data_IF_093679221491
#
_entry.id   IF_093679221491
#
_cell.length_a   1.000
_cell.length_b   1.000
_cell.length_c   1.000
_cell.angle_alpha   90.00
_cell.angle_beta   90.00
_cell.angle_gamma   90.00
#
_symmetry.space_group_name_H-M   'P 1'
#
loop_
_entity.id
_entity.type
_entity.pdbx_description
1 polymer ?
#
# COMPACT_ATOMS: atom_id res chain seq x y z
N UNK A 1 10.46 4.97 -53.70
CA UNK A 1 10.59 3.07 -52.96
C UNK A 1 11.27 4.00 -51.28
N UNK A 2 12.06 4.60 -51.41
CA UNK A 2 12.95 5.11 -50.34
C UNK A 2 11.85 5.75 -49.12
N UNK A 3 11.08 7.08 -50.54
CA UNK A 3 9.84 7.67 -48.80
C UNK A 3 8.90 6.86 -48.91
N UNK A 4 8.88 5.67 -49.35
CA UNK A 4 8.18 4.74 -48.77
C UNK A 4 7.98 4.21 -47.71
N UNK A 5 9.10 3.61 -47.97
CA UNK A 5 9.89 2.95 -46.89
C UNK A 5 10.13 3.78 -45.52
N UNK A 6 10.28 4.91 -45.38
CA UNK A 6 10.52 5.83 -44.15
C UNK A 6 8.79 6.54 -43.98
N UNK A 7 8.01 6.50 -44.74
CA UNK A 7 6.67 6.60 -44.25
C UNK A 7 6.36 5.46 -43.53
N UNK A 8 5.98 4.74 -43.77
CA UNK A 8 5.62 3.42 -43.35
C UNK A 8 6.86 2.94 -42.04
N UNK A 9 7.86 3.43 -41.89
CA UNK A 9 8.82 3.03 -40.60
C UNK A 9 8.02 4.42 -39.48
N UNK A 10 7.95 5.40 -40.40
CA UNK A 10 7.78 6.59 -39.10
C UNK A 10 5.83 5.97 -38.55
N UNK A 11 4.72 5.25 -39.62
CA UNK A 11 4.16 4.87 -38.95
C UNK A 11 3.51 3.97 -37.88
N UNK A 12 4.73 2.96 -38.28
CA UNK A 12 4.98 1.75 -37.36
C UNK A 12 5.20 1.85 -35.76
N UNK A 13 5.98 3.13 -35.98
CA UNK A 13 6.86 4.16 -34.91
C UNK A 13 5.99 5.09 -34.18
N UNK A 14 4.93 5.31 -34.36
CA UNK A 14 3.60 5.85 -34.29
C UNK A 14 2.34 5.00 -33.78
N UNK A 15 2.66 3.79 -34.29
CA UNK A 15 1.50 3.00 -33.69
C UNK A 15 1.85 2.54 -32.37
N UNK A 16 3.17 2.23 -32.12
CA UNK A 16 3.90 1.64 -31.25
C UNK A 16 3.83 2.69 -29.96
N UNK A 17 4.13 3.92 -30.14
CA UNK A 17 4.11 5.12 -29.26
C UNK A 17 3.25 5.32 -28.89
N UNK A 18 2.12 4.96 -29.65
CA UNK A 18 0.85 5.43 -28.91
C UNK A 18 0.48 4.43 -28.04
N UNK A 19 0.54 3.27 -28.43
CA UNK A 19 0.59 1.49 -27.44
C UNK A 19 0.75 1.66 -26.12
N UNK A 20 2.25 2.05 -26.18
CA UNK A 20 3.04 2.53 -25.11
C UNK A 20 2.25 3.95 -24.13
N UNK A 21 1.98 4.70 -25.07
CA UNK A 21 1.12 5.82 -24.24
C UNK A 21 -0.20 5.41 -23.58
N UNK A 22 -0.88 4.62 -24.40
CA UNK A 22 -2.24 3.78 -23.26
C UNK A 22 -1.96 3.06 -22.58
N UNK A 23 -1.10 2.45 -22.64
CA UNK A 23 -0.82 1.38 -21.21
C UNK A 23 0.01 2.59 -19.56
N UNK A 24 0.82 3.24 -20.19
CA UNK A 24 0.89 4.04 -19.55
C UNK A 24 0.31 4.57 -18.62
N UNK A 25 -1.29 5.32 -19.42
CA UNK A 25 -1.66 6.31 -18.97
C UNK A 25 -2.39 5.46 -17.26
N UNK A 26 -2.75 4.32 -17.68
CA UNK A 26 -2.88 2.92 -16.88
C UNK A 26 -2.22 2.89 -15.22
N UNK A 27 -0.84 2.93 -15.56
CA UNK A 27 0.28 2.82 -15.12
C UNK A 27 0.48 4.06 -13.87
N UNK A 28 -0.21 5.31 -14.35
CA UNK A 28 0.25 6.87 -13.79
C UNK A 28 -0.65 6.77 -12.92
N UNK A 29 -2.00 6.32 -13.46
CA UNK A 29 -3.11 6.54 -12.51
C UNK A 29 -2.73 5.36 -10.81
N UNK A 30 -2.43 4.16 -11.33
CA UNK A 30 -2.42 3.20 -10.41
C UNK A 30 -1.18 3.79 -9.48
N UNK A 31 0.35 4.56 -9.99
CA UNK A 31 1.38 5.10 -9.26
C UNK A 31 0.86 6.18 -8.57
N UNK A 32 -0.06 7.41 -8.87
CA UNK A 32 -0.77 8.33 -7.70
C UNK A 32 -1.74 7.55 -6.74
N UNK A 33 -2.16 6.75 -6.98
CA UNK A 33 -3.12 6.13 -5.86
C UNK A 33 -2.19 5.14 -4.70
N UNK A 34 -1.63 4.65 -5.19
CA UNK A 34 -0.49 4.15 -4.51
C UNK A 34 0.20 5.21 -4.00
N UNK A 35 0.48 6.80 -4.64
CA UNK A 35 1.38 7.29 -3.47
C UNK A 35 0.64 7.58 -2.26
N UNK A 36 -0.43 8.11 -3.31
CA UNK A 36 -1.62 8.81 -1.95
C UNK A 36 -1.92 7.35 -0.92
N UNK A 37 -1.65 6.38 -0.82
CA UNK A 37 -1.99 5.04 0.21
C UNK A 37 -0.58 5.14 0.66
N UNK A 38 0.33 5.42 0.20
CA UNK A 38 1.67 5.15 0.98
C UNK A 38 1.77 6.55 1.86
N UNK A 39 1.39 7.54 1.23
CA UNK A 39 1.43 8.24 2.51
C UNK A 39 0.52 8.30 3.51
N UNK A 40 -0.88 8.00 3.83
CA UNK A 40 -1.23 7.52 4.54
C UNK A 40 -0.83 6.08 5.64
N UNK A 41 -0.68 5.57 5.08
CA UNK A 41 0.70 4.03 5.94
C UNK A 41 1.51 5.38 6.36
N UNK A 42 2.30 5.99 6.21
CA UNK A 42 3.61 6.86 6.09
C UNK A 42 2.97 7.83 7.26
N UNK A 43 2.25 7.96 7.77
CA UNK A 43 1.30 9.10 8.55
C UNK A 43 1.27 8.28 9.71
N UNK A 44 0.66 6.81 9.65
CA UNK A 44 0.01 6.43 10.22
C UNK A 44 0.99 5.60 11.14
N UNK A 45 1.91 4.93 10.53
CA UNK A 45 3.42 3.41 10.61
C UNK A 45 3.87 3.71 12.29
N UNK A 46 3.78 5.13 13.05
CA UNK A 46 4.59 5.15 14.54
C UNK A 46 3.31 4.33 15.04
N UNK A 47 1.76 4.53 15.07
CA UNK A 47 1.15 4.22 16.12
C UNK A 47 0.99 2.84 15.98
N UNK A 48 1.10 2.29 14.34
CA UNK A 48 0.76 1.05 14.13
C UNK A 48 2.11 0.12 14.27
N UNK A 49 3.55 0.46 14.21
CA UNK A 49 4.47 0.00 14.81
C UNK A 49 4.63 -0.39 16.48
N UNK A 50 4.03 0.78 17.08
CA UNK A 50 3.82 0.62 18.50
C UNK A 50 2.80 -0.92 19.41
N UNK A 51 1.67 -0.79 18.42
CA UNK A 51 0.76 -1.94 18.59
C UNK A 51 1.13 -3.38 18.63
N UNK A 52 1.91 -3.15 17.41
CA UNK A 52 2.37 -4.51 16.92
C UNK A 52 3.91 -4.99 18.37
N UNK A 53 4.79 -3.69 19.13
CA UNK A 53 5.55 -3.91 19.46
C UNK A 53 5.10 -4.51 20.82
N UNK A 54 3.59 -3.97 21.19
CA UNK A 54 3.43 -4.56 22.49
C UNK A 54 2.46 -6.02 22.42
N UNK A 55 1.72 -5.94 20.91
CA UNK A 55 1.23 -6.84 20.47
C UNK A 55 2.19 -8.54 20.71
N UNK A 56 3.50 -8.54 20.25
CA UNK A 56 4.76 -9.22 19.97
C UNK A 56 4.69 -9.96 21.29
N UNK A 57 5.44 -8.24 22.27
CA UNK A 57 6.03 -8.34 23.48
C UNK A 57 5.59 -9.34 24.72
N UNK A 58 4.13 -9.13 24.62
CA UNK A 58 2.93 -9.46 25.61
C UNK A 58 1.55 -10.06 25.32
N UNK A 59 1.56 -9.98 24.24
CA UNK A 59 0.19 -11.09 23.75
C UNK A 59 0.30 -12.47 23.53
N UNK A 60 1.20 -12.88 23.45
CA UNK A 60 1.85 -14.07 23.08
C UNK A 60 1.16 -15.36 23.65
N UNK A 61 0.47 -14.93 24.95
CA UNK A 61 0.49 -16.09 25.77
C UNK A 61 -1.64 -16.39 25.83
N UNK A 62 -2.11 -15.19 25.37
CA UNK A 62 -3.49 -15.29 25.62
C UNK A 62 -4.55 -15.52 24.23
N UNK A 63 -5.59 -15.65 24.22
CA UNK A 63 -6.52 -15.76 23.29
C UNK A 63 -6.23 -15.48 22.32
N UNK A 64 -6.83 -15.67 20.77
CA UNK A 64 -7.27 -15.12 19.87
C UNK A 64 -8.47 -13.64 19.87
N UNK A 65 -8.88 -14.10 20.74
CA UNK A 65 -10.08 -12.94 21.35
C UNK A 65 -9.78 -11.88 21.91
N UNK A 66 -8.84 -12.36 23.02
CA UNK A 66 -8.61 -11.20 23.92
C UNK A 66 -7.45 -10.37 23.54
N UNK A 67 -6.40 -10.86 22.65
CA UNK A 67 -5.69 -10.08 22.05
C UNK A 67 -6.07 -9.31 20.82
N UNK A 68 -7.24 -9.34 20.29
CA UNK A 68 -8.28 -8.28 19.04
C UNK A 68 -8.88 -7.51 20.09
N UNK A 69 -9.67 -7.63 21.40
CA UNK A 69 -10.06 -7.11 22.05
C UNK A 69 -9.10 -6.23 22.66
N UNK A 70 -7.90 -6.32 22.90
CA UNK A 70 -6.86 -5.38 23.69
C UNK A 70 -5.96 -4.77 22.75
N UNK A 71 -6.24 -5.03 21.55
CA UNK A 71 -5.45 -4.30 20.18
C UNK A 71 -6.81 -3.09 19.86
N UNK A 72 -7.71 -3.38 20.19
CA UNK A 72 -8.66 -2.66 19.76
C UNK A 72 -8.56 -1.43 21.06
N UNK A 73 -8.63 -1.68 21.79
CA UNK A 73 -8.14 -0.58 23.05
C UNK A 73 -7.40 -0.35 22.96
N UNK A 74 -6.02 -1.00 22.74
CA UNK A 74 -4.56 -0.20 22.83
C UNK A 74 -4.89 1.13 21.50
N UNK A 75 -5.04 0.77 19.96
CA UNK A 75 -6.10 1.64 19.04
C UNK A 75 -6.43 2.66 19.64
N UNK A 76 -7.24 2.82 20.14
CA UNK A 76 -8.37 3.86 21.24
C UNK A 76 -7.40 4.71 22.01
N UNK A 77 -6.66 4.00 22.57
CA UNK A 77 -5.16 4.69 23.66
C UNK A 77 -4.36 5.50 22.15
N UNK A 78 -3.98 5.34 21.46
CA UNK A 78 -3.50 5.76 20.83
C UNK A 78 -4.05 6.81 20.05
N UNK A 79 -5.40 7.24 19.80
CA UNK A 79 -6.42 8.20 19.18
C UNK A 79 -6.60 9.03 20.19
N UNK A 80 -6.54 8.52 21.47
CA UNK A 80 -7.07 9.09 22.74
C UNK A 80 -5.56 10.03 22.97
N UNK A 81 -4.86 9.71 22.86
CA UNK A 81 -2.93 10.50 22.65
C UNK A 81 -2.50 11.15 21.46
N UNK A 82 -3.77 11.36 21.01
CA UNK A 82 -3.42 12.14 19.38
C UNK A 82 -1.95 10.95 18.38
N UNK A 83 -1.66 9.96 18.92
CA UNK A 83 -0.89 9.39 18.41
C UNK A 83 -1.65 8.60 17.03
N UNK A 84 -0.90 9.42 15.75
CA UNK A 84 -1.71 8.77 14.42
C UNK A 84 -1.05 6.89 14.48
N UNK A 85 -2.45 6.51 14.02
CA UNK A 85 -2.64 5.00 13.78
C UNK A 85 -3.95 4.97 13.07
N UNK A 86 -3.46 3.47 12.20
CA UNK A 86 -4.82 2.87 11.71
C UNK A 86 -6.20 2.93 12.43
N UNK A 87 -7.18 3.01 11.91
CA UNK A 87 -8.66 2.80 12.52
C UNK A 87 -8.75 1.54 12.84
N UNK A 88 -8.14 0.73 11.80
CA UNK A 88 -8.35 -0.84 12.06
C UNK A 88 -7.21 -1.63 11.18
N UNK A 89 -6.85 -2.14 12.75
CA UNK A 89 -5.21 -2.92 12.60
C UNK A 89 -5.50 -4.39 12.98
N UNK A 90 -4.65 -4.53 12.17
CA UNK A 90 -4.20 -6.35 11.52
C UNK A 90 -2.94 -7.13 11.92
N UNK A 91 -2.24 -7.23 12.66
CA UNK A 91 -0.68 -8.21 12.98
C UNK A 91 -0.17 -8.58 11.87
N UNK A 92 -1.02 -9.40 11.43
CA UNK A 92 -1.10 -10.33 10.07
C UNK A 92 -1.26 -9.62 9.03
N UNK A 93 -1.67 -8.42 8.63
CA UNK A 93 -1.84 -7.66 7.73
C UNK A 93 -0.35 -6.48 7.52
N UNK A 94 0.29 -6.35 9.11
CA UNK A 94 1.06 -5.44 9.12
C UNK A 94 2.62 -5.73 8.72
N UNK A 95 2.37 -7.35 9.19
CA UNK A 95 3.75 -8.08 9.91
C UNK A 95 4.25 -9.24 8.68
N UNK A 96 2.74 -9.79 8.29
CA UNK A 96 2.78 -11.08 6.90
C UNK A 96 2.90 -10.56 5.85
N UNK A 97 3.52 -11.29 4.98
CA UNK A 97 3.85 -11.62 3.46
C UNK A 97 2.83 -12.59 3.39
N UNK A 98 1.55 -12.51 2.15
CA UNK A 98 0.66 -13.51 1.91
C UNK A 98 1.47 -14.38 1.28
N UNK A 99 0.99 -16.09 1.72
CA UNK A 99 1.78 -16.67 0.89
C UNK A 99 0.93 -17.11 -0.37
N UNK A 100 1.57 -17.35 -1.44
CA UNK A 100 1.25 -17.18 -3.03
C UNK A 100 1.06 -18.54 -3.12
#
# INVERSE_FOLDING_TARGET
QELEEEYANTESKLVRATKLMSGLGGEKTRYIEQSKYLRTVFEDIVGDVLVSAGMISYLGPYTSKYRSDLCADWLKECQSKEIPCSSTFELSKFLGDPVK
#
